data_IF_066958749745
#
_entry.id   IF_066958749745
#
_cell.length_a   1.000
_cell.length_b   1.000
_cell.length_c   1.000
_cell.angle_alpha   90.00
_cell.angle_beta   90.00
_cell.angle_gamma   90.00
#
_symmetry.space_group_name_H-M   'P 1'
#
loop_
_entity.id
_entity.type
_entity.pdbx_description
1 polymer ?
#
# COMPACT_ATOMS: atom_id res chain seq x y z
N UNK A 1 7.45 -44.25 -23.79
CA UNK A 1 6.79 -43.37 -24.59
C UNK A 1 7.07 -41.95 -25.44
N UNK A 2 6.89 -41.38 -26.76
CA UNK A 2 7.76 -40.01 -26.68
C UNK A 2 7.28 -39.10 -26.63
N UNK A 3 8.09 -37.93 -26.18
CA UNK A 3 7.14 -36.39 -25.52
C UNK A 3 5.61 -36.16 -26.57
N UNK A 4 5.98 -36.00 -27.89
CA UNK A 4 4.12 -35.49 -28.41
C UNK A 4 3.28 -36.27 -28.10
N UNK A 5 3.44 -37.76 -27.93
CA UNK A 5 2.29 -38.69 -27.58
C UNK A 5 1.74 -38.37 -25.87
N UNK A 6 2.92 -37.75 -25.14
CA UNK A 6 2.24 -37.35 -22.79
C UNK A 6 1.67 -36.21 -23.50
N UNK A 7 2.58 -34.90 -24.57
CA UNK A 7 1.27 -34.24 -24.74
C UNK A 7 0.18 -34.08 -25.12
N UNK A 8 -0.25 -35.37 -26.16
CA UNK A 8 -1.30 -35.33 -26.73
C UNK A 8 -2.61 -36.13 -25.24
N UNK A 9 -1.98 -37.10 -24.87
CA UNK A 9 -2.66 -37.28 -23.56
C UNK A 9 -3.22 -36.63 -22.41
N UNK A 10 -2.22 -35.42 -22.42
CA UNK A 10 -2.31 -34.91 -21.32
C UNK A 10 -3.68 -33.51 -21.79
N UNK A 11 -3.28 -32.78 -23.03
CA UNK A 11 -4.36 -32.22 -23.93
C UNK A 11 -5.58 -32.82 -23.90
N UNK A 12 -5.74 -33.90 -24.03
CA UNK A 12 -7.23 -35.03 -24.17
C UNK A 12 -7.81 -35.12 -22.90
N UNK A 13 -7.15 -34.97 -21.93
CA UNK A 13 -7.10 -35.65 -20.49
C UNK A 13 -7.79 -33.64 -20.05
N UNK A 14 -7.10 -32.70 -20.03
CA UNK A 14 -7.82 -31.51 -19.96
C UNK A 14 -9.15 -30.90 -20.26
N UNK A 15 -9.39 -31.19 -21.77
CA UNK A 15 -10.76 -31.14 -22.39
C UNK A 15 -11.69 -32.08 -21.91
N UNK A 16 -11.38 -33.25 -21.24
CA UNK A 16 -12.59 -34.48 -21.10
C UNK A 16 -13.16 -33.49 -19.67
N UNK A 17 -11.61 -33.34 -18.32
CA UNK A 17 -11.93 -32.95 -17.52
C UNK A 17 -13.28 -31.27 -17.71
N UNK A 18 -12.60 -30.35 -18.30
CA UNK A 18 -13.21 -29.43 -19.06
C UNK A 18 -14.77 -29.58 -18.91
N UNK A 19 -15.07 -30.42 -19.91
CA UNK A 19 -16.12 -30.80 -20.78
C UNK A 19 -17.52 -31.72 -19.19
N UNK A 20 -16.89 -32.35 -18.79
CA UNK A 20 -17.34 -33.01 -17.77
C UNK A 20 -17.61 -31.69 -16.42
N UNK A 21 -16.87 -30.97 -16.22
CA UNK A 21 -17.11 -29.45 -15.10
C UNK A 21 -17.89 -28.44 -15.66
N UNK A 22 -18.19 -28.83 -16.76
CA UNK A 22 -19.32 -27.48 -17.68
C UNK A 22 -20.05 -28.85 -17.44
N UNK A 23 -20.07 -29.36 -18.10
CA UNK A 23 -21.81 -30.77 -17.87
C UNK A 23 -22.47 -30.44 -16.11
N UNK A 24 -21.22 -30.64 -15.31
CA UNK A 24 -22.17 -30.67 -13.90
C UNK A 24 -22.26 -29.86 -13.42
N UNK A 25 -21.75 -28.47 -13.89
CA UNK A 25 -22.06 -27.02 -13.34
C UNK A 25 -23.50 -26.41 -13.96
N UNK A 26 -24.10 -27.30 -15.34
CA UNK A 26 -25.63 -27.04 -15.61
C UNK A 26 -26.61 -27.68 -15.33
N UNK A 27 -25.74 -28.80 -14.54
CA UNK A 27 -27.24 -29.48 -13.70
C UNK A 27 -27.40 -29.27 -11.89
N UNK A 28 -26.08 -28.56 -11.49
CA UNK A 28 -26.48 -28.18 -9.86
C UNK A 28 -26.00 -26.73 -9.62
N UNK A 29 -25.87 -26.19 -10.67
CA UNK A 29 -25.89 -24.60 -10.36
C UNK A 29 -27.09 -24.56 -10.58
N UNK A 30 -28.25 -23.79 -9.60
CA UNK A 30 -29.70 -23.22 -9.67
C UNK A 30 -29.39 -22.21 -10.82
N UNK A 31 -30.62 -22.32 -11.29
CA UNK A 31 -30.75 -20.60 -12.20
C UNK A 31 -30.64 -19.32 -11.58
N UNK A 32 -30.81 -19.30 -10.19
CA UNK A 32 -31.18 -18.53 -9.70
C UNK A 32 -29.40 -17.53 -8.99
N UNK A 33 -29.01 -18.33 -9.29
CA UNK A 33 -26.94 -18.00 -9.28
C UNK A 33 -26.92 -17.55 -10.19
N UNK A 34 -27.13 -18.10 -11.24
CA UNK A 34 -26.70 -17.51 -12.75
C UNK A 34 -27.09 -15.95 -12.74
N UNK A 35 -28.30 -16.13 -12.45
CA UNK A 35 -29.49 -14.86 -12.68
C UNK A 35 -28.80 -13.54 -11.90
N UNK A 36 -28.38 -13.91 -10.21
CA UNK A 36 -27.54 -13.06 -8.99
C UNK A 36 -26.57 -12.86 -10.05
N UNK A 37 -25.52 -13.32 -10.23
CA UNK A 37 -24.22 -12.64 -11.17
C UNK A 37 -25.10 -12.01 -12.50
N UNK A 38 -25.85 -12.04 -13.14
CA UNK A 38 -25.76 -11.57 -14.56
C UNK A 38 -26.67 -9.81 -13.75
N UNK A 39 -27.03 -10.20 -12.48
CA UNK A 39 -28.13 -8.76 -12.28
C UNK A 39 -26.18 -7.54 -11.65
N UNK A 40 -25.70 -8.51 -11.29
CA UNK A 40 -24.59 -7.93 -10.14
C UNK A 40 -23.57 -7.53 -11.59
N UNK A 41 -23.78 -8.12 -12.65
CA UNK A 41 -22.89 -7.20 -13.64
C UNK A 41 -23.61 -6.58 -14.63
N UNK A 42 -24.98 -6.20 -14.65
CA UNK A 42 -25.61 -5.41 -15.17
C UNK A 42 -26.38 -4.19 -14.74
N UNK A 43 -25.77 -3.99 -13.26
CA UNK A 43 -25.70 -2.89 -12.29
C UNK A 43 -24.79 -1.80 -12.59
N UNK A 44 -23.67 -2.31 -13.35
CA UNK A 44 -22.63 -1.36 -13.74
C UNK A 44 -22.91 -1.11 -15.02
N UNK A 45 -23.90 -0.85 -16.04
CA UNK A 45 -23.96 -0.73 -17.44
C UNK A 45 -24.99 0.21 -17.29
N UNK A 46 -25.38 0.48 -16.50
CA UNK A 46 -26.78 1.15 -16.96
C UNK A 46 -27.04 2.36 -16.09
N UNK A 47 -25.87 4.00 -16.37
CA UNK A 47 -26.05 5.02 -16.87
C UNK A 47 -25.28 5.65 -17.79
N UNK A 48 -26.08 5.82 -19.00
CA UNK A 48 -25.56 6.32 -20.18
C UNK A 48 -26.90 6.32 -21.13
N UNK A 49 -27.51 6.97 -21.10
CA UNK A 49 -28.20 7.51 -22.69
C UNK A 49 -29.43 8.56 -22.64
N UNK A 50 -29.65 9.41 -22.72
CA UNK A 50 -30.05 10.85 -23.10
C UNK A 50 -29.75 11.88 -23.55
N UNK A 51 -29.62 11.91 -24.62
CA UNK A 51 -29.04 13.54 -25.67
C UNK A 51 -29.86 14.73 -25.18
N UNK A 52 -29.12 15.98 -25.99
CA UNK A 52 -29.08 17.07 -26.49
C UNK A 52 -28.35 18.42 -26.25
N UNK A 53 -27.73 18.42 -27.38
CA UNK A 53 -27.23 19.55 -27.84
C UNK A 53 -26.33 20.62 -26.88
N UNK A 54 -25.23 21.22 -27.93
CA UNK A 54 -24.20 22.36 -27.77
C UNK A 54 -23.61 23.17 -26.26
N UNK A 55 -22.35 23.23 -26.15
CA UNK A 55 -21.26 24.52 -26.55
C UNK A 55 -20.39 24.02 -26.47
N UNK A 56 -19.43 24.84 -27.04
CA UNK A 56 -17.75 24.98 -27.01
C UNK A 56 -17.33 25.07 -25.20
N UNK A 57 -16.01 24.74 -25.43
CA UNK A 57 -15.18 25.13 -23.94
C UNK A 57 -14.07 24.28 -23.45
N UNK A 58 -13.03 23.88 -23.77
CA UNK A 58 -11.53 24.19 -23.20
C UNK A 58 -11.46 23.58 -22.36
N UNK A 59 -10.32 22.53 -21.91
CA UNK A 59 -9.68 21.59 -21.33
C UNK A 59 -10.02 21.15 -19.84
N UNK A 60 -9.42 19.93 -20.35
CA UNK A 60 -9.42 19.00 -18.88
C UNK A 60 -9.63 17.72 -19.14
N UNK A 61 -8.42 17.44 -19.38
CA UNK A 61 -8.61 15.21 -19.20
C UNK A 61 -8.37 15.03 -17.78
N UNK A 62 -9.48 15.32 -17.07
CA UNK A 62 -9.12 14.46 -15.82
C UNK A 62 -9.69 13.44 -15.88
N UNK A 63 -9.55 12.38 -15.28
CA UNK A 63 -9.91 10.93 -14.75
C UNK A 63 -10.85 10.27 -15.82
N UNK A 64 -9.94 9.54 -16.25
CA UNK A 64 -10.64 8.00 -16.49
C UNK A 64 -9.49 6.93 -16.31
N UNK A 65 -9.70 5.96 -15.36
CA UNK A 65 -9.10 4.79 -14.80
C UNK A 65 -7.20 5.24 -14.45
N UNK A 66 -7.53 5.55 -12.62
CA UNK A 66 -6.12 4.58 -12.14
C UNK A 66 -6.85 2.95 -12.14
N UNK A 67 -6.66 2.22 -13.08
CA UNK A 67 -6.42 0.99 -13.31
C UNK A 67 -5.70 0.41 -12.06
N UNK A 68 -5.91 0.13 -10.76
CA UNK A 68 -5.19 -0.81 -9.84
C UNK A 68 -3.94 -0.39 -10.15
N UNK A 69 -3.01 0.80 -9.51
CA UNK A 69 -1.49 1.43 -9.74
C UNK A 69 -1.38 -0.37 -9.11
N UNK A 70 -0.49 -0.97 -9.35
CA UNK A 70 -0.07 -2.65 -8.87
C UNK A 70 0.66 -1.64 -7.54
N UNK A 71 0.28 -2.73 -6.04
CA UNK A 71 0.45 -2.28 -5.00
C UNK A 71 1.51 -2.48 -4.83
N UNK A 72 2.45 -2.06 -5.62
CA UNK A 72 4.07 -3.19 -5.17
C UNK A 72 4.35 -4.21 -5.06
N UNK A 73 3.19 -4.91 -5.30
CA UNK A 73 3.08 -6.36 -4.86
C UNK A 73 3.83 -7.45 -6.15
N UNK A 74 3.74 -7.07 -6.81
CA UNK A 74 4.19 -8.10 -8.40
C UNK A 74 5.44 -7.64 -8.29
N UNK A 75 6.28 -9.02 -8.71
CA UNK A 75 7.88 -9.43 -9.18
C UNK A 75 7.54 -8.26 -10.86
N UNK A 76 6.66 -7.99 -11.24
CA UNK A 76 6.20 -7.61 -12.59
C UNK A 76 5.17 -6.87 -12.66
N UNK A 77 4.92 -6.14 -13.65
CA UNK A 77 4.24 -4.98 -13.96
C UNK A 77 4.57 -4.37 -15.46
N UNK A 78 3.69 -4.53 -16.40
CA UNK A 78 3.14 -4.13 -18.23
C UNK A 78 4.87 -4.46 -18.51
N UNK A 79 5.18 -5.54 -18.31
CA UNK A 79 5.91 -6.37 -19.62
C UNK A 79 7.45 -5.97 -18.45
N UNK A 80 7.39 -5.25 -17.46
CA UNK A 80 9.17 -4.95 -16.56
C UNK A 80 8.84 -6.12 -15.71
N UNK A 81 9.74 -6.36 -15.37
CA UNK A 81 10.00 -7.53 -13.90
C UNK A 81 11.61 -7.05 -12.91
N UNK A 82 11.65 -7.41 -12.06
CA UNK A 82 12.65 -7.87 -11.13
C UNK A 82 13.17 -8.84 -11.54
N UNK A 83 14.60 -8.95 -11.82
CA UNK A 83 14.95 -10.05 -11.98
C UNK A 83 16.40 -9.88 -10.97
N UNK A 84 17.15 -11.04 -10.87
CA UNK A 84 18.78 -11.53 -10.79
C UNK A 84 18.76 -10.79 -9.05
N UNK A 85 17.75 -10.89 -8.73
CA UNK A 85 18.10 -10.74 -6.82
C UNK A 85 19.21 -11.31 -6.11
N UNK A 86 20.21 -10.76 -5.86
CA UNK A 86 21.06 -11.52 -5.43
C UNK A 86 21.26 -10.90 -3.70
N UNK A 87 21.47 -11.72 -2.60
CA UNK A 87 21.46 -11.21 -1.45
C UNK A 87 22.79 -11.83 -0.26
N UNK A 88 23.16 -11.31 0.23
CA UNK A 88 24.35 -12.15 1.65
C UNK A 88 23.19 -13.10 2.01
N UNK A 89 22.91 -14.16 2.14
CA UNK A 89 22.25 -15.42 2.97
C UNK A 89 22.44 -15.55 4.49
N UNK A 90 23.13 -14.85 5.01
CA UNK A 90 23.53 -15.20 6.43
C UNK A 90 22.94 -13.77 7.19
N UNK A 91 22.77 -14.05 8.38
CA UNK A 91 22.79 -12.55 9.29
C UNK A 91 23.90 -11.98 9.51
N UNK A 92 24.52 -10.83 10.00
CA UNK A 92 26.16 -10.89 10.26
C UNK A 92 27.46 -10.55 9.08
N UNK A 93 26.60 -11.46 7.72
CA UNK A 93 28.07 -11.42 6.78
C UNK A 93 27.61 -10.24 5.51
N UNK A 94 28.63 -9.94 5.84
CA UNK A 94 28.91 -8.80 4.80
C UNK A 94 28.83 -9.47 3.30
N UNK A 95 28.12 -8.09 2.43
CA UNK A 95 27.92 -8.91 1.02
C UNK A 95 27.47 -7.81 -0.28
N UNK A 96 26.77 -8.07 -0.81
CA UNK A 96 25.91 -7.09 -1.93
C UNK A 96 24.90 -7.59 -2.29
N UNK A 97 23.61 -7.00 -1.61
CA UNK A 97 21.72 -6.66 -2.50
C UNK A 97 21.78 -6.22 -3.80
N UNK A 98 21.81 -7.08 -4.51
CA UNK A 98 21.87 -6.87 -6.35
C UNK A 98 20.70 -7.46 -6.89
N UNK A 99 20.12 -5.99 -7.95
CA UNK A 99 18.79 -6.60 -8.85
C UNK A 99 19.09 -6.32 -10.18
N UNK A 100 18.42 -6.83 -11.42
CA UNK A 100 18.21 -6.16 -12.42
C UNK A 100 16.94 -5.94 -12.76
N UNK A 101 16.17 -4.79 -13.51
CA UNK A 101 14.99 -4.43 -13.93
C UNK A 101 14.94 -4.74 -15.56
N UNK A 102 14.49 -5.74 -16.01
CA UNK A 102 14.11 -6.23 -17.34
C UNK A 102 12.51 -5.71 -17.89
N UNK A 103 13.40 -4.90 -19.12
CA UNK A 103 11.67 -4.74 -19.53
C UNK A 103 10.87 -5.36 -20.66
N UNK A 104 10.22 -5.48 -21.32
CA UNK A 104 9.08 -6.01 -21.99
C UNK A 104 10.21 -6.72 -22.55
N UNK A 105 10.91 -5.95 -23.56
CA UNK A 105 11.62 -6.90 -24.37
C UNK A 105 12.24 -7.84 -23.62
N UNK A 106 12.68 -7.97 -22.81
CA UNK A 106 13.34 -8.87 -22.18
C UNK A 106 14.88 -8.54 -22.01
N UNK A 107 15.33 -7.58 -22.14
CA UNK A 107 16.46 -6.76 -21.68
C UNK A 107 16.58 -6.11 -20.52
N UNK A 108 18.06 -5.89 -19.88
CA UNK A 108 18.40 -5.07 -18.97
C UNK A 108 17.67 -3.68 -19.37
N UNK A 109 16.68 -3.26 -18.67
CA UNK A 109 16.87 -1.64 -18.41
C UNK A 109 17.92 -0.66 -17.95
N UNK A 110 18.39 0.28 -19.04
CA UNK A 110 19.79 1.04 -18.20
C UNK A 110 19.06 2.54 -18.39
N UNK A 111 18.03 2.83 -18.47
CA UNK A 111 17.69 4.52 -19.21
C UNK A 111 16.60 4.16 -18.38
N UNK A 112 16.32 5.44 -17.18
CA UNK A 112 15.37 5.37 -16.19
C UNK A 112 15.36 7.17 -16.32
N UNK A 113 14.35 7.71 -16.03
CA UNK A 113 14.35 8.87 -15.22
C UNK A 113 14.09 9.15 -13.85
N UNK A 114 15.01 10.15 -13.37
CA UNK A 114 15.55 10.58 -11.73
C UNK A 114 14.43 11.07 -11.39
N UNK A 115 13.69 10.27 -10.47
CA UNK A 115 12.87 10.91 -9.67
C UNK A 115 13.33 11.05 -8.32
N UNK A 116 13.01 12.31 -7.02
CA UNK A 116 13.80 12.31 -5.92
C UNK A 116 15.45 12.14 -5.88
N UNK A 117 16.07 12.98 -6.68
CA UNK A 117 17.15 12.77 -7.18
C UNK A 117 18.04 11.41 -7.48
N UNK A 118 17.36 10.61 -7.47
CA UNK A 118 17.70 8.97 -7.94
C UNK A 118 17.14 8.36 -8.84
N UNK A 119 17.34 7.17 -9.50
CA UNK A 119 17.01 6.59 -10.41
C UNK A 119 16.40 5.60 -9.78
N UNK A 120 16.83 4.65 -8.74
CA UNK A 120 15.64 3.47 -8.17
C UNK A 120 15.97 4.25 -6.40
N UNK A 121 14.74 3.96 -5.90
CA UNK A 121 14.45 3.47 -5.14
C UNK A 121 14.57 2.14 -4.49
N UNK A 122 15.17 1.86 -3.44
CA UNK A 122 15.41 0.28 -2.86
C UNK A 122 14.75 0.42 -1.08
N UNK A 123 13.46 -0.19 -0.89
CA UNK A 123 13.22 -0.17 0.08
C UNK A 123 13.31 -2.07 0.57
N UNK A 124 13.40 -2.58 1.75
CA UNK A 124 13.70 -3.69 2.65
C UNK A 124 13.16 -3.38 3.79
N UNK A 125 12.08 -4.45 3.79
CA UNK A 125 11.50 -4.55 4.98
C UNK A 125 10.87 -5.95 5.48
N UNK A 126 11.23 -6.29 6.61
CA UNK A 126 10.88 -7.56 7.02
C UNK A 126 8.81 -7.47 6.69
N UNK A 127 8.80 -9.21 6.70
CA UNK A 127 7.05 -9.60 6.78
C UNK A 127 6.60 -9.00 7.88
N UNK A 128 6.70 -8.66 8.89
CA UNK A 128 6.40 -7.96 9.95
C UNK A 128 6.59 -6.21 10.02
N UNK A 129 7.11 -5.90 9.63
CA UNK A 129 7.07 -4.47 9.64
C UNK A 129 8.56 -3.73 9.96
N UNK A 130 9.29 -4.51 10.75
CA UNK A 130 10.82 -4.77 11.03
C UNK A 130 11.81 -3.91 10.23
N UNK A 131 13.05 -3.56 10.61
CA UNK A 131 13.90 -3.88 9.82
C UNK A 131 13.76 -3.02 8.74
N UNK A 132 13.06 -2.18 8.46
CA UNK A 132 13.13 -1.15 7.56
C UNK A 132 14.16 -0.12 7.10
N UNK A 133 14.68 -0.55 5.77
CA UNK A 133 16.08 0.53 5.05
C UNK A 133 15.15 0.93 3.67
N UNK A 134 15.34 2.18 3.66
CA UNK A 134 15.25 3.02 2.17
C UNK A 134 16.52 3.15 1.43
N UNK A 135 16.69 2.92 0.66
CA UNK A 135 18.31 2.82 0.40
C UNK A 135 18.55 3.03 -1.28
N UNK A 136 19.79 3.75 -1.50
CA UNK A 136 19.40 3.76 -3.33
C UNK A 136 20.93 3.42 -3.56
N UNK A 137 20.54 2.02 -4.38
CA UNK A 137 21.72 1.03 -5.25
C UNK A 137 22.64 2.18 -6.26
N UNK A 138 23.86 1.85 -6.50
CA UNK A 138 24.22 2.33 -8.42
C UNK A 138 23.90 1.06 -9.02
N UNK A 139 23.65 1.79 -10.23
CA UNK A 139 23.84 0.90 -11.47
C UNK A 139 24.99 0.78 -12.39
N UNK A 140 25.60 -0.55 -12.61
CA UNK A 140 26.49 -0.45 -13.72
C UNK A 140 26.02 -0.60 -15.17
N UNK A 141 26.98 -0.55 -15.85
CA UNK A 141 26.77 -0.19 -17.52
C UNK A 141 25.99 -1.75 -18.24
N UNK A 142 25.96 -2.47 -17.25
CA UNK A 142 24.77 -4.02 -17.64
C UNK A 142 23.95 -3.79 -17.15
N UNK A 143 23.35 -2.33 -16.59
CA UNK A 143 22.30 -2.86 -15.91
C UNK A 143 21.53 -3.80 -14.34
N UNK A 144 22.63 -3.80 -14.02
CA UNK A 144 22.98 -4.53 -12.55
C UNK A 144 23.43 -3.11 -11.24
N UNK A 145 21.71 -3.03 -10.60
CA UNK A 145 21.94 -2.42 -9.31
C UNK A 145 22.56 -2.91 -8.36
N UNK A 146 23.28 -2.32 -7.27
CA UNK A 146 23.85 -3.46 -6.21
C UNK A 146 24.18 -2.00 -5.41
N UNK A 147 24.19 -2.60 -3.77
CA UNK A 147 24.50 -1.97 -2.69
C UNK A 147 25.15 -2.47 -1.97
N UNK A 148 26.37 -2.33 -0.67
CA UNK A 148 26.57 -2.88 0.29
C UNK A 148 25.76 -3.27 1.56
N UNK A 149 25.70 -4.69 1.42
CA UNK A 149 24.56 -5.38 2.30
C UNK A 149 24.93 -5.89 3.24
N UNK A 150 24.26 -6.14 4.63
CA UNK A 150 24.35 -6.97 5.71
C UNK A 150 22.82 -6.79 6.26
N UNK A 151 22.36 -8.05 6.36
CA UNK A 151 21.16 -8.52 7.27
C UNK A 151 21.54 -8.72 8.92
N UNK A 152 20.75 -7.74 9.56
CA UNK A 152 20.85 -7.73 11.54
C UNK A 152 20.02 -8.92 11.82
N UNK A 153 18.87 -9.53 11.20
CA UNK A 153 17.99 -10.17 11.61
C UNK A 153 17.69 -11.20 10.65
N UNK A 154 17.12 -12.22 11.44
CA UNK A 154 16.45 -13.69 10.44
C UNK A 154 15.24 -12.74 10.17
N UNK A 155 14.41 -13.42 8.93
CA UNK A 155 12.82 -13.58 8.45
C UNK A 155 12.97 -13.21 6.72
N UNK A 156 10.83 -13.19 6.38
CA UNK A 156 10.95 -12.73 5.23
C UNK A 156 11.14 -11.49 4.77
N UNK A 157 12.23 -11.01 4.13
CA UNK A 157 12.18 -9.54 3.63
C UNK A 157 11.74 -9.57 2.27
N UNK A 158 10.75 -8.22 2.39
CA UNK A 158 10.29 -7.88 0.87
C UNK A 158 11.13 -7.10 0.21
N UNK A 159 11.33 -6.80 -0.52
CA UNK A 159 12.15 -5.96 -1.41
C UNK A 159 11.33 -5.15 -2.55
N UNK A 160 11.35 -3.86 -2.14
CA UNK A 160 10.45 -3.09 -3.38
C UNK A 160 11.86 -2.34 -4.52
N UNK A 161 11.19 -2.45 -5.75
CA UNK A 161 12.32 -1.35 -6.88
C UNK A 161 11.52 -0.42 -7.16
N UNK A 162 11.42 0.89 -6.85
CA UNK A 162 10.27 2.00 -7.17
C UNK A 162 11.07 2.73 -7.85
N UNK A 163 10.83 2.89 -9.29
CA UNK A 163 11.85 3.41 -10.09
C UNK A 163 10.51 3.82 -11.82
N UNK A 164 11.55 4.77 -12.72
CA UNK A 164 10.73 5.35 -13.76
C UNK A 164 11.13 4.81 -15.17
N UNK A 165 11.05 4.04 -15.56
CA UNK A 165 11.44 3.94 -16.84
C UNK A 165 11.42 4.97 -17.97
N UNK A 166 12.64 5.01 -18.74
CA UNK A 166 12.56 6.69 -19.58
C UNK A 166 11.85 6.92 -20.53
N UNK A 167 11.84 5.58 -20.86
CA UNK A 167 10.94 4.79 -22.19
C UNK A 167 9.09 5.13 -22.25
N UNK A 168 8.65 5.32 -21.00
CA UNK A 168 7.34 5.39 -20.74
C UNK A 168 6.90 6.77 -19.99
N UNK A 169 8.07 7.05 -19.04
CA UNK A 169 7.52 8.09 -17.85
C UNK A 169 6.98 7.80 -16.89
N UNK A 170 6.54 6.41 -16.59
CA UNK A 170 5.49 6.35 -15.97
C UNK A 170 6.59 5.36 -14.52
N UNK A 171 5.93 5.87 -13.32
CA UNK A 171 6.32 4.94 -12.14
C UNK A 171 5.47 3.86 -11.80
N UNK A 172 6.70 2.93 -11.71
CA UNK A 172 6.56 1.23 -11.98
C UNK A 172 7.43 0.70 -10.47
N UNK A 173 6.92 0.36 -8.94
CA UNK A 173 6.62 -0.23 -7.83
C UNK A 173 6.68 -1.52 -8.24
N UNK A 174 7.88 -2.60 -8.25
CA UNK A 174 7.92 -4.08 -8.40
C UNK A 174 8.23 -4.55 -7.20
N UNK A 175 7.77 -5.42 -6.58
CA UNK A 175 8.80 -6.31 -5.22
C UNK A 175 8.92 -8.21 -5.60
N UNK A 176 9.72 -8.51 -4.64
CA UNK A 176 10.23 -9.79 -4.86
C UNK A 176 10.17 -10.19 -3.13
N UNK A 177 10.86 -11.53 -2.60
CA UNK A 177 11.07 -11.17 -1.19
C UNK A 177 12.52 -12.30 -1.32
N UNK A 178 13.24 -12.11 -0.37
CA UNK A 178 14.11 -12.42 0.52
C UNK A 178 14.04 -13.49 1.37
N UNK A 179 14.46 -14.62 1.80
CA UNK A 179 14.47 -15.02 2.82
C UNK A 179 16.01 -15.22 3.66
N UNK A 180 16.12 -14.68 4.75
CA UNK A 180 17.16 -14.93 5.64
C UNK A 180 17.13 -15.62 6.87
N UNK A 181 17.98 -16.38 6.82
CA UNK A 181 17.81 -18.17 7.99
C UNK A 181 18.07 -17.54 9.16
N UNK A 182 17.56 -18.35 10.16
CA UNK A 182 17.70 -17.54 11.41
C UNK A 182 16.57 -17.95 12.26
N UNK A 183 16.42 -17.66 13.34
CA UNK A 183 15.40 -17.44 14.58
C UNK A 183 14.24 -15.94 14.32
N UNK A 184 13.53 -16.55 14.27
CA UNK A 184 12.42 -15.62 13.42
C UNK A 184 11.19 -15.55 14.66
N UNK A 185 10.97 -14.22 15.30
CA UNK A 185 9.84 -14.46 15.71
C UNK A 185 9.18 -12.45 15.39
N UNK A 186 7.93 -12.77 14.88
CA UNK A 186 7.35 -11.81 14.96
C UNK A 186 6.61 -10.49 15.52
N UNK A 187 7.01 -9.57 15.30
CA UNK A 187 6.84 -8.40 16.47
C UNK A 187 4.93 -7.79 15.63
N UNK A 188 3.89 -7.91 16.32
CA UNK A 188 2.92 -7.51 15.51
C UNK A 188 3.35 -6.21 15.65
N UNK A 189 2.65 -5.20 14.54
CA UNK A 189 2.54 -3.93 14.84
C UNK A 189 1.24 -3.27 15.40
N UNK A 190 1.91 -1.94 16.77
CA UNK A 190 0.98 -1.59 16.93
C UNK A 190 0.31 -0.25 16.45
N UNK A 191 -0.44 0.10 16.84
CA UNK A 191 -0.84 2.06 16.52
C UNK A 191 0.24 2.68 17.35
N UNK A 192 0.97 3.22 16.85
CA UNK A 192 1.91 3.97 17.61
C UNK A 192 1.60 5.41 16.44
N UNK A 193 1.40 6.35 17.14
CA UNK A 193 1.01 7.87 16.16
C UNK A 193 2.15 8.01 16.65
N UNK A 194 3.30 8.44 18.01
CA UNK A 194 4.23 9.09 18.40
C UNK A 194 5.00 8.32 18.60
N UNK A 195 6.62 8.43 18.01
CA UNK A 195 7.93 7.84 18.10
C UNK A 195 8.96 8.24 18.32
N UNK A 196 10.24 7.63 18.88
CA UNK A 196 11.38 8.23 18.96
C UNK A 196 12.59 7.67 18.34
N UNK A 197 13.17 8.80 17.30
CA UNK A 197 14.74 7.97 16.73
C UNK A 197 15.32 8.87 16.82
N UNK A 198 16.62 8.32 17.33
CA UNK A 198 17.87 8.86 17.04
C UNK A 198 17.73 10.59 18.23
N UNK A 199 17.15 10.16 18.90
CA UNK A 199 16.79 11.79 19.77
C UNK A 199 15.85 12.85 19.60
N UNK A 200 15.47 12.27 18.17
CA UNK A 200 13.22 13.00 18.12
C UNK A 200 12.49 12.33 18.25
N UNK A 201 11.29 13.19 18.72
CA UNK A 201 10.16 12.83 18.63
C UNK A 201 9.19 13.36 17.41
N UNK A 202 8.55 12.29 16.93
CA UNK A 202 8.12 12.62 15.61
C UNK A 202 6.86 11.73 15.99
N UNK A 203 5.55 13.03 15.44
CA UNK A 203 4.43 12.84 15.93
C UNK A 203 3.51 12.61 14.30
N UNK A 204 2.53 11.50 14.29
CA UNK A 204 1.70 11.70 13.06
C UNK A 204 0.11 11.97 13.02
N UNK A 205 -0.02 13.03 12.86
CA UNK A 205 -1.67 14.15 12.92
C UNK A 205 -2.35 13.77 11.54
N UNK A 206 -3.67 13.41 11.68
CA UNK A 206 -4.23 13.02 10.04
C UNK A 206 -5.55 12.04 10.87
N UNK A 207 -6.97 11.95 9.43
CA UNK A 207 -7.44 11.07 9.48
C UNK A 207 -7.39 9.97 8.27
N UNK A 208 -6.42 9.02 7.75
CA UNK A 208 -6.09 8.14 6.76
C UNK A 208 -7.97 7.53 6.52
N UNK A 209 -8.72 7.91 5.77
CA UNK A 209 -9.83 7.48 5.18
C UNK A 209 -9.49 6.91 4.31
N UNK A 210 -9.77 5.40 4.31
CA UNK A 210 -9.89 4.10 2.96
C UNK A 210 -10.86 4.85 1.67
N UNK A 211 -9.86 4.65 0.78
CA UNK A 211 -10.72 5.13 -0.84
C UNK A 211 -10.52 6.43 -0.92
N UNK A 212 -10.52 6.99 -0.05
CA UNK A 212 -9.78 8.90 -0.24
C UNK A 212 -8.83 9.22 -0.11
N UNK A 213 -8.19 10.60 -0.70
CA UNK A 213 -7.11 11.43 -0.42
C UNK A 213 -6.75 11.55 0.66
N UNK A 214 -5.73 11.48 1.62
CA UNK A 214 -6.17 11.92 3.16
C UNK A 214 -4.33 12.74 3.29
N UNK A 215 -4.65 13.84 4.10
CA UNK A 215 -3.59 14.38 4.35
C UNK A 215 -3.15 14.38 5.78
N UNK A 216 -1.44 14.08 6.13
CA UNK A 216 -1.07 13.65 7.31
C UNK A 216 0.02 14.64 7.27
N UNK A 217 0.13 14.83 8.47
CA UNK A 217 0.97 16.04 9.29
C UNK A 217 1.97 15.02 10.17
N UNK A 218 2.89 15.13 9.51
CA UNK A 218 4.51 14.73 10.37
C UNK A 218 4.88 15.93 11.54
N UNK A 219 5.02 15.82 12.28
CA UNK A 219 5.67 16.84 13.39
C UNK A 219 6.40 16.15 14.15
N UNK A 220 7.80 17.46 13.66
CA UNK A 220 9.31 16.63 14.26
C UNK A 220 9.28 17.73 15.33
N UNK A 221 10.28 17.17 16.67
CA UNK A 221 10.96 17.91 17.81
C UNK A 221 11.86 16.94 18.50
N UNK A 222 12.45 18.16 19.13
CA UNK A 222 13.96 17.62 19.63
C UNK A 222 13.85 18.55 20.72
N UNK A 223 13.98 17.43 22.04
CA UNK A 223 14.33 17.76 23.26
C UNK A 223 13.63 18.87 23.64
N UNK A 224 11.86 18.75 23.23
CA UNK A 224 10.63 19.16 23.40
C UNK A 224 10.50 20.82 23.11
N UNK A 225 11.29 20.84 21.50
CA UNK A 225 11.32 22.05 20.69
C UNK A 225 10.88 22.00 19.39
N UNK A 226 10.37 22.66 18.67
CA UNK A 226 9.99 22.39 17.51
C UNK A 226 11.15 22.05 16.59
N UNK A 227 11.29 21.76 15.28
CA UNK A 227 12.69 21.29 14.54
C UNK A 227 11.84 22.34 13.11
N UNK A 228 12.67 23.29 13.36
CA UNK A 228 13.04 24.54 11.79
C UNK A 228 13.85 24.28 11.16
N UNK A 229 14.88 23.40 11.12
CA UNK A 229 15.98 23.25 10.83
C UNK A 229 16.06 21.95 9.52
N UNK A 230 15.08 21.40 9.20
CA UNK A 230 14.47 20.09 8.21
C UNK A 230 15.41 20.76 6.91
N UNK A 231 16.47 19.75 6.63
CA UNK A 231 17.07 19.62 5.31
C UNK A 231 16.61 19.33 4.56
N UNK A 232 16.78 19.65 2.99
CA UNK A 232 16.16 18.59 1.91
C UNK A 232 17.14 17.87 1.72
N UNK A 233 16.37 16.28 1.87
CA UNK A 233 17.03 14.92 1.32
C UNK A 233 16.15 14.66 0.04
N UNK A 234 16.78 14.26 -1.31
CA UNK A 234 16.45 13.85 -2.08
C UNK A 234 15.29 14.42 -2.55
N UNK A 235 15.78 15.98 -2.91
CA UNK A 235 14.62 16.52 -3.03
C UNK A 235 13.55 17.48 -2.76
N UNK A 236 13.33 16.81 -1.42
CA UNK A 236 12.15 16.92 -0.25
C UNK A 236 12.36 17.25 0.71
N UNK A 237 11.41 18.12 1.83
CA UNK A 237 12.15 18.17 3.49
C UNK A 237 12.10 16.60 3.81
N UNK A 238 11.19 15.79 3.71
CA UNK A 238 10.62 14.33 4.03
C UNK A 238 10.27 13.48 2.79
N UNK A 239 10.71 12.30 2.97
CA UNK A 239 9.90 11.03 2.15
C UNK A 239 9.12 10.23 3.36
N UNK A 240 8.31 9.49 2.61
CA UNK A 240 7.05 8.73 3.70
C UNK A 240 6.49 7.16 2.59
N UNK A 241 7.71 6.87 3.31
CA UNK A 241 6.69 5.07 2.76
C UNK A 241 5.80 4.39 3.63
N UNK A 242 4.66 4.45 2.95
CA UNK A 242 3.78 3.86 4.02
C UNK A 242 3.11 2.59 3.02
N UNK A 243 3.11 1.35 4.11
CA UNK A 243 3.35 0.08 3.81
C UNK A 243 1.69 -0.85 4.23
N UNK A 244 1.12 -1.35 3.37
CA UNK A 244 -0.10 -2.17 4.35
C UNK A 244 0.02 -3.04 5.13
N UNK A 245 -0.36 -3.02 6.20
CA UNK A 245 0.32 -4.12 7.30
C UNK A 245 -0.56 -5.76 6.81
N UNK A 246 0.58 -6.50 7.26
CA UNK A 246 0.57 -8.19 6.93
C UNK A 246 1.01 -7.89 4.76
N UNK A 247 0.47 -7.69 4.09
CA UNK A 247 0.91 -8.10 2.79
C UNK A 247 1.91 -7.14 2.33
N UNK A 248 2.05 -5.68 2.69
CA UNK A 248 2.88 -4.71 2.97
C UNK A 248 2.91 -4.13 1.47
N UNK A 249 1.44 -3.92 0.92
CA UNK A 249 0.74 -3.34 -0.22
C UNK A 249 1.25 -2.06 0.04
N UNK A 250 2.36 -1.16 -1.17
CA UNK A 250 2.30 -0.05 -1.42
C UNK A 250 1.48 0.97 -1.37
N UNK A 251 2.02 2.60 -0.82
CA UNK A 251 0.41 3.30 -0.62
C UNK A 251 1.06 4.35 -1.75
N UNK A 252 -0.15 5.12 -2.45
CA UNK A 252 0.13 5.99 -3.21
C UNK A 252 0.49 7.25 -1.77
N UNK A 253 1.77 8.21 -2.58
CA UNK A 253 1.95 9.13 -1.27
C UNK A 253 3.06 10.19 -1.61
N UNK A 254 2.61 11.09 -1.61
CA UNK A 254 3.53 12.30 -2.39
C UNK A 254 3.72 14.26 -1.43
N UNK A 255 4.69 14.36 -0.97
CA UNK A 255 4.99 15.45 -0.03
C UNK A 255 3.71 16.82 -0.89
N UNK A 256 3.45 17.44 0.24
CA UNK A 256 2.77 18.45 -0.70
C UNK A 256 3.21 19.62 0.23
N UNK A 257 3.05 20.78 -0.98
CA UNK A 257 4.21 21.86 -1.68
C UNK A 257 5.48 21.66 -2.52
N UNK A 258 5.98 22.54 -2.60
CA UNK A 258 6.81 22.91 -3.92
C UNK A 258 8.06 22.38 -3.04
N UNK A 259 9.08 21.57 -4.31
CA UNK A 259 10.20 21.47 -4.28
C UNK A 259 11.07 22.72 -3.33
N UNK A 260 12.26 22.12 -2.49
CA UNK A 260 12.83 22.76 -1.60
C UNK A 260 14.16 23.54 -2.45
N UNK A 261 14.38 24.63 -2.94
CA UNK A 261 15.26 25.14 -2.99
C UNK A 261 16.87 24.75 -2.51
N UNK A 262 17.95 25.04 -2.81
CA UNK A 262 19.31 24.59 -2.52
C UNK A 262 19.46 25.20 -1.19
N UNK A 263 19.72 24.87 -0.06
CA UNK A 263 20.05 25.58 1.54
C UNK A 263 18.50 26.58 1.85
N UNK A 264 17.72 26.17 1.46
CA UNK A 264 16.56 25.97 2.02
C UNK A 264 16.44 25.37 3.71
N UNK A 265 15.92 25.82 4.53
CA UNK A 265 15.14 24.46 5.70
C UNK A 265 14.13 24.62 5.67
N UNK A 266 12.81 23.80 6.34
CA UNK A 266 11.67 23.69 6.61
C UNK A 266 11.56 23.03 8.31
N UNK A 267 10.25 23.01 8.26
CA UNK A 267 9.86 22.28 9.73
C UNK A 267 8.77 23.37 10.94
N UNK A 268 7.94 22.68 11.85
CA UNK A 268 8.29 21.12 12.50
C UNK A 268 8.03 20.76 11.87
N UNK A 269 6.54 20.97 10.73
CA UNK A 269 5.52 19.91 10.12
C UNK A 269 6.21 19.57 8.44
N UNK A 270 5.97 18.63 8.19
CA UNK A 270 5.83 17.78 6.63
C UNK A 270 4.70 17.48 6.57
N UNK A 271 3.84 17.75 5.74
CA UNK A 271 2.57 17.31 5.12
C UNK A 271 2.57 16.42 4.15
N UNK A 272 1.91 15.61 4.03
CA UNK A 272 1.84 14.09 2.75
C UNK A 272 0.57 13.95 2.96
N UNK A 273 -0.27 13.73 1.09
CA UNK A 273 -1.13 13.38 0.84
C UNK A 273 -0.60 11.83 0.71
N UNK A 274 -1.98 11.18 1.38
CA UNK A 274 -1.85 9.46 0.86
C UNK A 274 -3.01 9.29 1.04
N UNK A 275 -2.79 8.04 -0.27
CA UNK A 275 -4.35 7.21 -0.11
C UNK A 275 -4.38 5.63 0.28
N UNK A 276 -5.09 5.31 1.43
CA UNK A 276 -5.12 3.80 1.41
C UNK A 276 -6.04 3.39 0.37
N UNK A 277 -5.92 2.17 -0.09
CA UNK A 277 -6.52 1.92 -1.21
C UNK A 277 -7.90 1.24 -0.35
N UNK A 278 -7.70 0.48 1.31
CA UNK A 278 -8.72 -0.23 1.61
C UNK A 278 -8.20 -0.05 3.02
N UNK A 279 -9.52 -0.15 4.14
CA UNK A 279 -9.83 -0.44 5.42
C UNK A 279 -8.50 -1.31 6.15
N UNK A 280 -7.86 -0.72 7.00
CA UNK A 280 -6.97 -1.28 7.81
C UNK A 280 -5.84 -0.86 8.53
N UNK A 281 -4.60 -1.30 8.83
CA UNK A 281 -3.19 -0.70 9.69
C UNK A 281 -2.12 -0.35 8.14
N UNK A 282 -1.67 0.63 8.56
CA UNK A 282 -0.67 0.99 7.72
C UNK A 282 0.46 1.54 8.47
N UNK A 283 1.90 0.70 8.18
CA UNK A 283 3.18 0.86 8.71
C UNK A 283 3.57 2.15 7.79
N UNK A 284 4.07 3.48 8.27
CA UNK A 284 4.89 4.49 7.57
C UNK A 284 5.92 4.39 8.30
N UNK A 285 7.03 5.11 7.40
CA UNK A 285 8.37 5.25 7.96
C UNK A 285 8.71 6.73 6.93
N UNK A 286 9.24 7.39 7.90
CA UNK A 286 9.32 9.03 7.68
C UNK A 286 10.84 9.26 7.74
N UNK A 287 11.31 9.61 6.40
CA UNK A 287 12.83 9.93 6.04
C UNK A 287 12.89 11.23 6.35
N UNK A 288 14.04 11.85 6.87
CA UNK A 288 13.54 13.12 7.65
C UNK A 288 15.17 13.31 7.53
N UNK A 289 15.54 14.73 7.25
CA UNK A 289 16.87 15.54 6.78
C UNK A 289 17.23 16.59 8.24
N UNK A 290 18.73 16.30 9.47
CA UNK A 290 18.79 17.24 10.36
C UNK A 290 20.43 17.09 10.73
N UNK A 291 21.34 18.64 10.72
CA UNK A 291 22.58 18.32 11.08
C UNK A 291 22.68 17.09 10.02
N UNK A 292 22.83 17.14 8.64
CA UNK A 292 23.68 16.42 7.47
C UNK A 292 23.09 14.81 7.66
N UNK A 293 22.22 14.78 8.68
CA UNK A 293 21.73 13.14 9.06
C UNK A 293 20.67 12.53 8.82
N UNK A 294 20.01 11.83 7.97
CA UNK A 294 18.81 11.22 7.78
C UNK A 294 18.53 10.43 8.95
N UNK A 295 17.07 10.14 9.45
CA UNK A 295 16.76 9.55 10.43
C UNK A 295 15.34 8.96 10.20
N UNK A 296 14.35 7.89 10.06
CA UNK A 296 13.63 7.22 9.79
C UNK A 296 12.91 6.62 10.83
N UNK A 297 11.80 7.81 10.89
CA UNK A 297 10.90 7.18 12.02
C UNK A 297 9.74 6.19 11.26
N UNK A 298 9.53 4.77 12.36
CA UNK A 298 8.24 3.97 11.89
C UNK A 298 7.47 4.43 12.77
N UNK A 299 6.16 4.77 12.47
CA UNK A 299 4.81 4.92 13.30
C UNK A 299 3.81 3.52 12.42
N UNK A 300 2.77 3.46 12.98
CA UNK A 300 1.56 2.73 12.96
C UNK A 300 0.17 3.68 12.87
N UNK A 301 -1.12 3.67 11.91
CA UNK A 301 -1.81 4.25 12.29
C UNK A 301 -2.75 3.15 11.21
N UNK A 302 -4.18 3.26 11.66
CA UNK A 302 -5.22 2.46 11.62
C UNK A 302 -5.99 3.88 10.56
N UNK A 303 -7.23 2.72 9.78
CA UNK A 303 -7.85 3.48 9.02
C UNK A 303 -8.78 4.10 9.93
N UNK A 304 -9.47 5.49 9.59
CA UNK A 304 -10.42 6.21 10.41
C UNK A 304 -11.52 5.23 9.82
N UNK A 305 -12.75 4.47 10.45
CA UNK A 305 -13.76 3.90 9.69
C UNK A 305 -14.93 5.13 9.68
N UNK A 306 -15.37 5.18 7.98
CA UNK A 306 -16.93 5.82 8.42
C UNK A 306 -17.31 4.41 9.09
N UNK A 307 -18.08 4.79 10.30
CA UNK A 307 -19.01 3.33 11.83
C UNK A 307 -19.70 3.78 10.69
N UNK A 308 -20.35 3.00 10.18
CA UNK A 308 -21.31 3.04 9.92
C UNK A 308 -22.74 2.19 11.03
N UNK A 309 -23.24 3.22 11.02
CA UNK A 309 -24.12 2.75 12.48
C UNK A 309 -24.75 2.12 13.12
N UNK A 310 -24.40 1.68 14.39
CA UNK A 310 -25.05 0.82 14.82
C UNK A 310 -27.01 0.70 14.95
N UNK A 311 -27.41 -0.24 14.19
CA UNK A 311 -28.72 -0.34 14.18
C UNK A 311 -29.19 -0.27 15.12
N UNK A 312 -29.91 1.17 15.73
CA UNK A 312 -30.84 1.12 17.38
C UNK A 312 -31.94 0.00 17.06
N UNK A 313 -31.38 -1.56 17.85
CA UNK A 313 -32.30 -2.07 17.87
C UNK A 313 -33.67 -1.72 18.98
N UNK A 314 -34.65 -1.17 18.52
CA UNK A 314 -35.67 -0.40 19.02
C UNK A 314 -36.61 -1.91 19.36
N UNK A 315 -36.36 -2.88 19.80
CA UNK A 315 -37.04 -3.47 20.08
C UNK A 315 -38.74 -3.26 20.84
N UNK A 316 -39.16 -2.62 20.28
CA UNK A 316 -40.68 -2.51 20.96
C UNK A 316 -41.84 -3.95 21.09
N UNK A 317 -41.42 -4.44 22.62
CA UNK A 317 -42.11 -5.32 23.31
C UNK A 317 -43.76 -5.04 23.98
N UNK A 318 -44.54 -4.67 23.00
CA UNK A 318 -46.16 -4.56 23.55
C UNK A 318 -46.48 -5.93 24.31
N UNK A 319 -46.82 -5.80 25.78
CA UNK A 319 -47.74 -7.21 26.29
C UNK A 319 -48.14 -7.01 27.45
N UNK A 320 -49.06 -6.40 27.90
CA UNK A 320 -49.26 -6.52 29.15
C UNK A 320 -50.51 -5.83 30.28
N UNK A 321 -51.63 -6.82 30.05
CA UNK A 321 -53.10 -6.65 30.24
C UNK A 321 -53.02 -6.30 32.04
N UNK A 322 -53.86 -5.31 32.59
CA UNK A 322 -55.11 -6.05 33.53
C UNK A 322 -54.77 -5.67 35.03
N UNK A 323 -55.39 -4.86 35.57
CA UNK A 323 -56.38 -4.70 36.67
C UNK A 323 -55.71 -5.28 37.95
N UNK A 324 -56.01 -4.26 38.98
CA UNK A 324 -56.10 -4.91 40.53
C UNK A 324 -56.35 -3.48 40.96
N UNK A 325 -57.42 -3.19 41.12
CA UNK A 325 -57.94 -2.29 42.28
C UNK A 325 -57.54 -2.32 44.07
N UNK A 326 -56.78 -1.75 44.71
CA UNK A 326 -57.32 -1.36 46.19
C UNK A 326 -57.15 -0.19 46.92
N UNK A 327 -58.13 0.06 47.61
CA UNK A 327 -58.53 1.52 48.33
C UNK A 327 -57.64 1.71 49.40
N UNK A 328 -57.06 2.79 49.92
CA UNK A 328 -57.45 3.84 51.02
C UNK A 328 -56.73 5.23 50.83
N UNK A 329 -57.47 6.36 51.41
CA UNK A 329 -57.94 6.20 52.79
C UNK A 329 -58.12 7.98 52.99
N UNK A 330 -58.90 8.50 53.01
CA UNK A 330 -59.42 9.79 54.10
C UNK A 330 -57.98 10.69 53.80
N UNK A 331 -59.04 12.55 53.89
CA UNK A 331 -59.70 13.15 54.63
C UNK A 331 -59.25 14.45 54.45
N UNK A 332 -60.34 15.55 54.71
CA UNK A 332 -60.22 17.18 55.16
C UNK A 332 -59.61 17.99 53.73
N UNK A 333 -60.43 19.13 53.85
CA UNK A 333 -61.01 20.09 54.54
C UNK A 333 -61.83 20.73 53.26
N UNK A 334 -63.27 21.37 53.98
CA UNK A 334 -63.84 22.69 53.43
C UNK A 334 -63.66 22.80 52.21
#
# INVERSE_FOLDING_TARGET
MKAPARLGLYGAGLVTVFAVAFATAGAVVPESAVQAWAEDSGEHAAHNDGEGEDMNGQGGHAGHDAAASSLGLGVAQDGYQLTDLGAPSAIGADGELSLTITGPDGQAVTDFETEHEKELHLIVVRADGQQFRHVHPEMDAGGTWSIPWQWDAAGSYRVFADFVPAETGEGITLSTTVQVPGDYATVAAEPTAETTVDGFDVAVAGDLVAGESSALTMTITRDGQPVTTLEPYLGAFGHLVALRDGDLAYLHVHPHGDAPAAGQTSGPEIVFEATAPTPGRYLLFLDFQVDGQVHTAPLVIDTSGTSSGGGSDGGSTSTGDGQGEHEEGEDHEH
#
